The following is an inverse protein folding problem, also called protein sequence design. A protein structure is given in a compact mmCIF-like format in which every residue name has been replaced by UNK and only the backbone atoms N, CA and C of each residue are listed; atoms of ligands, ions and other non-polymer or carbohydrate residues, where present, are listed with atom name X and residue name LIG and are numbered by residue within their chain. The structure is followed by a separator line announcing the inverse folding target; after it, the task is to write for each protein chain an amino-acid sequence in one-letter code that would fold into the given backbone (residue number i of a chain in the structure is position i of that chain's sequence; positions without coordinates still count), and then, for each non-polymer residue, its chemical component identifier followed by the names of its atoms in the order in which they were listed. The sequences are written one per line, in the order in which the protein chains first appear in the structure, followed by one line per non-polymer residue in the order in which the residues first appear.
data_IF_868076455338
#
_entry.id   IF_868076455338
#
_cell.length_a   1.000
_cell.length_b   1.000
_cell.length_c   1.000
_cell.angle_alpha   90.00
_cell.angle_beta   90.00
_cell.angle_gamma   90.00
#
_symmetry.space_group_name_H-M   'P 1'
#
loop_
_entity.id
_entity.type
_entity.pdbx_description
1 polymer ?
#
# COMPACT_ATOMS: atom_id res chain seq x y z
N UNK A 1 -60.56 -39.90 41.66
CA UNK A 1 -59.46 -40.43 40.95
C UNK A 1 -58.72 -39.34 40.37
N UNK A 2 -57.69 -39.13 40.81
CA UNK A 2 -56.34 -38.52 40.32
C UNK A 2 -55.57 -39.57 39.27
N UNK A 3 -55.25 -39.14 38.43
CA UNK A 3 -54.51 -39.94 37.18
C UNK A 3 -53.03 -40.03 37.86
N UNK A 4 -52.53 -41.58 37.67
CA UNK A 4 -51.20 -41.70 38.25
C UNK A 4 -50.30 -41.44 36.91
N UNK A 5 -49.55 -40.67 37.10
CA UNK A 5 -48.45 -40.20 36.28
C UNK A 5 -47.03 -41.47 36.48
N UNK A 6 -46.77 -41.87 34.94
CA UNK A 6 -46.11 -42.78 34.94
C UNK A 6 -44.37 -42.11 34.71
N UNK A 7 -43.21 -42.66 35.30
CA UNK A 7 -41.78 -42.03 35.70
C UNK A 7 -41.48 -42.62 34.51
N UNK A 8 -41.92 -41.95 33.14
CA UNK A 8 -40.65 -42.06 31.99
C UNK A 8 -39.60 -41.46 31.83
N UNK A 9 -38.92 -40.97 33.07
CA UNK A 9 -37.52 -39.59 32.75
C UNK A 9 -36.56 -39.87 32.96
N UNK A 10 -35.86 -40.95 33.52
CA UNK A 10 -34.72 -41.14 33.94
C UNK A 10 -33.70 -42.53 32.70
N UNK A 11 -34.19 -42.98 32.36
CA UNK A 11 -33.21 -43.37 30.98
C UNK A 11 -33.32 -42.53 29.78
N UNK A 12 -34.39 -41.99 29.25
CA UNK A 12 -33.74 -40.90 28.14
C UNK A 12 -32.64 -39.80 28.29
N UNK A 13 -32.74 -39.25 29.91
CA UNK A 13 -31.89 -38.37 30.42
C UNK A 13 -30.34 -39.14 30.01
N UNK A 14 -30.23 -40.09 30.24
CA UNK A 14 -28.45 -41.05 30.14
C UNK A 14 -28.96 -41.19 29.05
N UNK A 15 -28.91 -42.01 28.20
CA UNK A 15 -28.93 -41.95 26.92
C UNK A 15 -28.26 -40.41 25.99
N UNK A 16 -29.19 -39.55 26.25
CA UNK A 16 -28.86 -38.15 25.66
C UNK A 16 -27.22 -37.28 26.33
N UNK A 17 -26.93 -37.82 27.76
CA UNK A 17 -25.68 -37.58 28.29
C UNK A 17 -25.04 -38.26 27.64
N UNK A 18 -25.20 -39.55 27.45
CA UNK A 18 -24.26 -40.29 27.09
C UNK A 18 -23.45 -39.83 25.41
N UNK A 19 -24.87 -39.55 24.60
CA UNK A 19 -25.01 -38.79 23.06
C UNK A 19 -24.23 -37.80 22.85
N UNK A 20 -23.88 -37.20 23.71
CA UNK A 20 -23.76 -35.65 23.87
C UNK A 20 -22.02 -35.59 24.47
N UNK A 21 -21.81 -36.66 25.45
CA UNK A 21 -20.31 -36.58 25.55
C UNK A 21 -19.50 -37.30 24.86
N UNK A 22 -20.24 -38.32 23.95
CA UNK A 22 -19.95 -38.69 22.52
C UNK A 22 -19.34 -37.98 21.47
N UNK A 23 -20.34 -37.15 21.27
CA UNK A 23 -20.16 -35.97 20.60
C UNK A 23 -19.16 -35.20 20.78
N UNK A 24 -19.17 -34.88 22.01
CA UNK A 24 -18.11 -33.86 22.26
C UNK A 24 -16.55 -34.38 22.24
N UNK A 25 -16.66 -36.10 23.01
CA UNK A 25 -15.27 -36.24 22.62
C UNK A 25 -15.11 -36.35 20.96
N UNK A 26 -15.58 -36.90 20.13
CA UNK A 26 -16.03 -36.92 18.74
C UNK A 26 -14.94 -35.55 17.73
N UNK A 27 -15.34 -34.17 18.69
CA UNK A 27 -15.45 -32.96 18.64
C UNK A 27 -14.17 -32.67 18.76
N UNK A 28 -13.58 -32.82 20.06
CA UNK A 28 -12.34 -32.61 20.45
C UNK A 28 -11.25 -33.44 19.54
N UNK A 29 -11.11 -35.14 19.13
CA UNK A 29 -10.10 -35.53 18.80
C UNK A 29 -10.41 -34.89 17.47
N UNK A 30 -11.64 -34.17 16.92
CA UNK A 30 -11.01 -34.07 15.64
C UNK A 30 -10.83 -32.57 15.64
N UNK A 31 -10.91 -31.67 16.47
CA UNK A 31 -10.55 -30.65 17.10
C UNK A 31 -8.53 -30.55 17.34
N UNK A 32 -8.43 -31.96 17.64
CA UNK A 32 -7.17 -32.39 18.04
C UNK A 32 -6.15 -32.43 16.86
N UNK A 33 -7.03 -33.58 15.30
CA UNK A 33 -6.65 -33.92 15.02
C UNK A 33 -6.53 -33.10 13.79
N UNK A 34 -7.25 -31.61 13.49
CA UNK A 34 -7.42 -31.07 13.02
C UNK A 34 -6.97 -29.53 13.59
N UNK A 35 -6.63 -29.47 14.70
CA UNK A 35 -6.14 -28.36 15.55
C UNK A 35 -4.56 -28.79 15.73
N UNK A 36 -3.68 -29.57 15.17
CA UNK A 36 -2.58 -29.85 14.80
C UNK A 36 -2.42 -30.00 13.25
N UNK A 37 -3.01 -29.23 12.50
CA UNK A 37 -2.20 -29.38 10.94
C UNK A 37 -1.15 -27.98 11.57
N UNK A 38 0.09 -29.19 11.08
CA UNK A 38 1.44 -29.03 10.61
C UNK A 38 1.09 -27.49 9.63
N UNK A 39 1.68 -26.41 9.39
CA UNK A 39 1.14 -25.69 8.38
C UNK A 39 2.21 -26.76 7.44
N UNK A 40 1.47 -26.55 6.22
CA UNK A 40 2.74 -27.15 5.04
C UNK A 40 4.07 -26.54 5.28
N UNK A 41 4.96 -26.99 5.06
CA UNK A 41 6.37 -26.13 4.93
C UNK A 41 6.59 -24.70 4.18
N UNK A 42 5.54 -24.90 2.91
CA UNK A 42 5.46 -23.88 2.81
C UNK A 42 4.91 -22.52 3.16
N UNK A 43 3.69 -22.81 3.65
CA UNK A 43 2.71 -22.06 4.56
C UNK A 43 3.89 -21.57 5.78
N UNK A 44 4.44 -22.05 6.57
CA UNK A 44 4.90 -22.07 7.62
C UNK A 44 6.49 -21.06 7.41
N UNK A 45 7.24 -21.51 5.95
CA UNK A 45 8.43 -20.28 5.83
C UNK A 45 8.12 -18.97 5.19
N UNK A 46 6.37 -19.23 4.23
CA UNK A 46 5.92 -18.29 3.76
C UNK A 46 5.45 -17.44 5.20
N UNK A 47 5.01 -17.48 6.23
CA UNK A 47 4.98 -16.67 7.40
C UNK A 47 5.67 -16.18 8.20
N UNK A 48 6.91 -16.79 8.44
CA UNK A 48 8.31 -16.92 8.77
C UNK A 48 8.65 -15.35 8.36
N UNK A 49 8.72 -15.25 6.47
CA UNK A 49 9.09 -14.73 5.68
C UNK A 49 8.65 -13.36 5.53
N UNK A 50 7.22 -13.41 5.86
CA UNK A 50 6.41 -12.58 5.79
C UNK A 50 6.26 -11.36 7.47
N UNK A 51 6.82 -12.39 8.60
CA UNK A 51 7.24 -11.63 10.04
C UNK A 51 8.54 -10.96 9.88
N UNK A 52 9.68 -11.39 8.89
CA UNK A 52 10.88 -10.92 8.69
C UNK A 52 10.72 -9.50 7.58
N UNK A 53 9.75 -9.48 6.88
CA UNK A 53 9.29 -8.90 5.73
C UNK A 53 8.72 -7.63 6.46
N UNK A 54 8.22 -7.45 7.08
CA UNK A 54 7.13 -6.47 8.22
C UNK A 54 8.46 -6.27 9.49
N UNK A 55 8.66 -6.89 9.67
CA UNK A 55 9.83 -6.35 10.73
C UNK A 55 10.77 -5.97 10.30
N UNK A 56 10.96 -5.67 8.60
CA UNK A 56 12.26 -5.17 7.70
C UNK A 56 13.94 -5.85 7.81
N UNK A 57 13.47 -7.08 8.24
CA UNK A 57 14.86 -7.88 8.06
C UNK A 57 14.94 -8.02 6.63
N UNK A 58 15.06 -7.44 5.83
CA UNK A 58 15.05 -8.13 4.49
C UNK A 58 16.05 -9.10 4.16
N UNK A 59 17.41 -9.32 4.68
CA UNK A 59 18.00 -10.46 4.53
C UNK A 59 17.38 -11.34 5.04
N UNK A 60 17.03 -11.90 6.30
CA UNK A 60 16.27 -13.07 6.74
C UNK A 60 15.09 -13.36 6.05
N UNK A 61 14.68 -12.15 5.54
CA UNK A 61 13.42 -12.66 4.88
C UNK A 61 13.58 -12.98 3.54
N UNK A 62 14.86 -12.38 2.96
CA UNK A 62 14.84 -12.92 1.73
C UNK A 62 14.94 -14.75 1.80
N UNK A 63 15.96 -14.81 2.59
CA UNK A 63 16.37 -16.08 2.55
C UNK A 63 15.33 -17.23 3.12
N UNK A 64 14.55 -16.77 3.42
CA UNK A 64 13.26 -17.77 4.55
C UNK A 64 12.06 -17.74 2.66
N UNK A 65 12.00 -16.39 1.98
CA UNK A 65 11.63 -16.31 1.06
C UNK A 65 12.12 -17.38 -0.09
N UNK A 66 13.52 -17.51 -0.17
CA UNK A 66 13.78 -18.72 -1.56
C UNK A 66 13.38 -19.93 -0.72
N UNK A 67 13.27 -19.99 0.50
CA UNK A 67 13.13 -21.86 1.26
C UNK A 67 11.86 -22.38 0.80
N UNK A 68 10.78 -20.62 0.80
CA UNK A 68 9.53 -21.42 0.47
C UNK A 68 9.15 -21.18 -0.94
N UNK A 69 9.76 -20.28 -1.51
CA UNK A 69 9.98 -20.72 -3.17
C UNK A 69 10.48 -22.43 -3.28
N UNK A 70 11.14 -23.03 -3.34
CA UNK A 70 11.62 -23.63 -3.32
C UNK A 70 10.18 -25.30 -2.78
N UNK A 71 9.55 -24.93 -2.11
CA UNK A 71 8.33 -25.96 -1.78
C UNK A 71 7.22 -25.31 -2.48
N UNK A 72 7.03 -24.15 -3.33
CA UNK A 72 5.61 -23.12 -4.14
C UNK A 72 4.86 -24.94 -4.72
N UNK A 73 3.68 -24.52 -4.41
CA UNK A 73 2.79 -25.37 -4.81
C UNK A 73 2.45 -25.35 -6.36
N UNK A 74 2.67 -24.03 -7.13
CA UNK A 74 1.99 -23.80 -8.42
C UNK A 74 3.23 -22.60 -9.30
N UNK A 75 3.41 -21.88 -10.17
CA UNK A 75 3.83 -21.13 -10.61
C UNK A 75 3.58 -20.15 -10.29
N UNK A 76 2.05 -19.48 -9.58
CA UNK A 76 1.67 -18.51 -9.19
C UNK A 76 2.29 -18.40 -7.54
N UNK A 77 2.38 -19.24 -7.05
CA UNK A 77 2.76 -19.07 -5.77
C UNK A 77 4.62 -18.55 -5.96
N UNK A 78 5.08 -19.38 -6.44
CA UNK A 78 6.38 -19.15 -6.91
C UNK A 78 6.86 -17.68 -7.23
N UNK A 79 5.92 -17.70 -8.27
CA UNK A 79 5.82 -16.10 -8.70
C UNK A 79 6.03 -15.08 -7.74
N UNK A 80 4.78 -15.22 -6.79
CA UNK A 80 4.81 -14.71 -5.62
C UNK A 80 5.75 -14.45 -4.41
N UNK A 81 6.15 -15.67 -4.53
CA UNK A 81 8.06 -15.88 -4.12
C UNK A 81 9.04 -15.14 -4.73
N UNK A 82 9.10 -15.17 -5.92
CA UNK A 82 9.89 -14.19 -6.50
C UNK A 82 9.88 -12.91 -6.58
N UNK A 83 8.42 -12.66 -6.42
CA UNK A 83 7.95 -11.04 -5.82
C UNK A 83 8.69 -10.73 -4.85
N UNK A 84 8.33 -11.18 -3.87
CA UNK A 84 8.86 -10.93 -2.53
C UNK A 84 10.34 -10.79 -2.27
N UNK A 85 10.91 -12.03 -3.17
CA UNK A 85 12.42 -11.76 -2.90
C UNK A 85 12.40 -10.42 -3.72
N UNK A 86 12.50 -9.87 -4.52
CA UNK A 86 12.33 -9.13 -5.71
C UNK A 86 12.47 -7.41 -4.64
N UNK A 87 11.12 -7.63 -4.25
CA UNK A 87 10.74 -6.01 -3.09
C UNK A 87 11.92 -5.96 -2.15
N UNK A 88 12.02 -7.49 -1.43
CA UNK A 88 13.35 -7.09 -0.46
C UNK A 88 14.19 -6.84 -0.82
N UNK A 89 15.18 -7.47 -1.45
CA UNK A 89 16.32 -7.11 -2.35
C UNK A 89 16.63 -5.55 -2.78
N UNK A 90 15.15 -5.08 -3.22
CA UNK A 90 15.05 -3.64 -3.63
C UNK A 90 15.21 -2.49 -2.72
N UNK A 91 14.32 -3.12 -1.40
CA UNK A 91 14.94 -2.11 -0.25
C UNK A 91 15.94 -2.42 0.69
N UNK A 92 16.46 -3.43 0.57
CA UNK A 92 18.21 -3.88 1.16
C UNK A 92 19.05 -2.71 0.21
N UNK A 93 18.97 -2.79 -0.73
CA UNK A 93 20.04 -2.16 -1.42
C UNK A 93 21.08 -2.34 -1.42
N UNK A 94 21.67 -3.23 -1.19
CA UNK A 94 23.12 -3.91 -0.94
C UNK A 94 23.59 -4.01 -2.50
N UNK A 95 24.77 -4.03 -2.72
CA UNK A 95 25.74 -4.21 -4.21
C UNK A 95 24.99 -3.46 -5.28
N UNK A 96 24.12 -4.82 -5.64
CA UNK A 96 23.62 -5.52 -6.76
C UNK A 96 22.00 -5.43 -6.86
N UNK A 97 21.76 -5.14 -5.87
CA UNK A 97 19.84 -6.07 -5.20
C UNK A 97 18.86 -5.20 -6.41
N UNK A 98 19.28 -3.68 -6.41
CA UNK A 98 18.16 -3.20 -7.04
C UNK A 98 18.12 -3.91 -8.36
N UNK A 99 19.17 -3.92 -9.48
CA UNK A 99 19.04 -4.56 -10.49
C UNK A 99 18.61 -5.68 -10.26
N UNK A 100 19.15 -6.82 -9.58
CA UNK A 100 18.77 -7.90 -9.43
C UNK A 100 17.13 -7.77 -9.15
N UNK A 101 16.79 -7.65 -8.26
CA UNK A 101 15.26 -6.96 -8.16
C UNK A 101 14.33 -6.66 -9.47
N UNK A 102 14.99 -5.64 -10.30
CA UNK A 102 14.34 -5.42 -11.39
C UNK A 102 14.04 -6.22 -12.38
N UNK A 103 15.27 -7.81 -12.56
CA UNK A 103 15.36 -8.38 -13.14
C UNK A 103 14.05 -9.53 -13.05
N UNK A 104 14.39 -10.07 -11.49
CA UNK A 104 13.51 -10.58 -11.35
C UNK A 104 12.08 -10.72 -11.39
N UNK A 105 11.40 -8.91 -11.27
CA UNK A 105 10.07 -8.46 -11.84
C UNK A 105 9.93 -8.86 -12.85
N UNK A 106 10.80 -8.05 -14.03
CA UNK A 106 10.64 -8.57 -15.62
C UNK A 106 10.70 -10.22 -15.67
N UNK A 107 11.16 -10.90 -15.13
CA UNK A 107 10.82 -12.33 -15.94
C UNK A 107 9.67 -12.30 -15.04
N UNK A 108 8.96 -12.50 -14.21
CA UNK A 108 7.40 -12.37 -13.54
C UNK A 108 6.48 -11.56 -14.78
N UNK A 109 6.90 -10.57 -14.67
CA UNK A 109 6.17 -9.69 -16.38
C UNK A 109 6.10 -10.56 -17.63
N UNK A 110 7.46 -10.85 -17.92
CA UNK A 110 7.47 -11.22 -18.86
C UNK A 110 7.23 -13.01 -19.42
N UNK A 111 7.23 -13.65 -18.32
CA UNK A 111 6.57 -14.78 -18.57
C UNK A 111 4.85 -15.21 -18.52
N UNK A 112 4.93 -15.22 -20.09
CA UNK A 112 3.51 -15.93 -20.45
C UNK A 112 2.46 -17.11 -19.98
N UNK A 113 3.66 -17.63 -19.02
CA UNK A 113 2.79 -19.15 -18.58
C UNK A 113 2.58 -18.79 -17.57
N UNK A 114 2.36 -17.53 -16.81
CA UNK A 114 1.87 -16.85 -15.69
C UNK A 114 0.36 -16.01 -16.11
N UNK A 115 -0.82 -15.83 -15.17
CA UNK A 115 -1.96 -15.48 -15.25
C UNK A 115 -1.54 -13.48 -15.69
N UNK A 116 -2.31 -13.52 -16.45
CA UNK A 116 -1.94 -11.82 -16.89
C UNK A 116 -2.22 -11.31 -15.90
N UNK A 117 -3.18 -11.31 -14.82
CA UNK A 117 -3.09 -10.59 -13.32
C UNK A 117 -1.78 -10.52 -12.56
N UNK A 118 -1.21 -11.85 -12.32
CA UNK A 118 0.39 -12.17 -11.47
C UNK A 118 0.93 -10.93 -12.39
N UNK A 119 1.33 -10.95 -13.86
CA UNK A 119 2.44 -10.04 -15.08
C UNK A 119 1.71 -8.78 -14.30
N UNK A 120 0.44 -8.09 -14.28
CA UNK A 120 -0.08 -6.84 -14.24
C UNK A 120 0.61 -6.09 -12.94
N UNK A 121 -0.05 -6.64 -12.02
CA UNK A 121 0.56 -7.03 -10.37
C UNK A 121 1.91 -6.72 -10.21
N UNK A 122 2.66 -7.86 -10.54
CA UNK A 122 4.09 -7.39 -10.42
C UNK A 122 4.71 -5.63 -11.04
N UNK A 123 3.93 -5.69 -12.11
CA UNK A 123 4.53 -4.44 -12.94
C UNK A 123 4.04 -3.45 -12.14
N UNK A 124 2.46 -3.18 -11.31
CA UNK A 124 2.71 -2.20 -10.77
C UNK A 124 3.31 -1.91 -9.69
N UNK A 125 3.77 -3.10 -8.96
CA UNK A 125 4.80 -3.10 -7.63
C UNK A 125 5.93 -2.34 -8.28
N UNK A 126 6.80 -2.55 -8.99
CA UNK A 126 8.00 -2.49 -9.74
C UNK A 126 7.72 -0.98 -9.47
N UNK A 127 6.67 -0.72 -10.33
CA UNK A 127 6.56 0.74 -10.55
C UNK A 127 6.37 1.51 -9.15
N UNK A 128 5.75 0.76 -8.39
CA UNK A 128 5.81 1.97 -6.85
C UNK A 128 7.06 1.95 -6.01
N UNK A 129 7.91 0.68 -6.41
CA UNK A 129 9.43 0.72 -6.09
C UNK A 129 10.27 1.95 -6.81
N UNK A 130 9.96 2.06 -8.13
CA UNK A 130 10.81 3.24 -9.44
C UNK A 130 10.49 4.45 -9.05
N UNK A 131 9.21 4.70 -8.84
CA UNK A 131 8.60 5.74 -7.97
C UNK A 131 9.73 6.61 -7.09
N UNK A 132 9.97 5.89 -6.48
CA UNK A 132 11.24 6.23 -5.00
C UNK A 132 13.43 6.66 -5.65
N UNK A 133 13.03 6.02 -7.01
CA UNK A 133 14.45 5.87 -7.62
C UNK A 133 14.37 7.60 -8.42
N UNK A 134 15.56 7.53 -8.87
CA UNK A 134 15.87 9.13 -9.77
C UNK A 134 15.99 8.47 -11.43
N UNK A 135 15.69 9.72 -12.19
CA UNK A 135 15.88 9.50 -13.80
C UNK A 135 16.53 8.79 -14.21
N UNK A 136 17.90 8.53 -13.70
CA UNK A 136 19.26 7.81 -13.61
C UNK A 136 18.87 6.31 -13.91
N UNK A 137 18.02 5.80 -12.59
CA UNK A 137 17.36 4.48 -12.26
C UNK A 137 16.53 4.06 -13.30
N UNK A 138 15.70 5.00 -13.51
CA UNK A 138 14.77 4.51 -14.31
C UNK A 138 14.81 4.74 -15.92
N UNK A 139 16.25 5.55 -16.28
CA UNK A 139 17.06 5.10 -17.87
C UNK A 139 17.45 3.84 -17.61
N UNK A 140 18.11 3.60 -16.80
CA UNK A 140 18.92 2.46 -17.29
C UNK A 140 17.99 1.06 -17.08
N UNK A 141 17.03 1.21 -16.68
CA UNK A 141 16.07 0.05 -16.27
C UNK A 141 15.20 -0.33 -17.34
N UNK A 142 14.42 0.88 -17.94
CA UNK A 142 13.10 1.14 -18.56
C UNK A 142 13.18 1.65 -20.25
N UNK A 143 14.22 2.05 -20.65
CA UNK A 143 14.87 2.21 -21.83
C UNK A 143 14.84 1.18 -22.70
N UNK A 144 14.80 0.06 -22.72
CA UNK A 144 14.68 -1.14 -23.58
C UNK A 144 13.41 -1.91 -23.83
N UNK A 145 13.34 -2.73 -24.64
CA UNK A 145 12.02 -3.55 -24.93
C UNK A 145 12.59 -4.25 -24.23
N UNK A 146 11.45 -5.85 -24.29
CA UNK A 146 9.94 -5.29 -24.11
C UNK A 146 9.86 -4.09 -22.82
N UNK A 147 10.75 -3.27 -22.16
CA UNK A 147 10.00 -2.57 -21.07
C UNK A 147 10.77 -1.22 -21.24
N UNK A 148 10.37 -0.92 -22.38
CA UNK A 148 10.40 0.61 -22.52
C UNK A 148 9.53 1.67 -22.38
N UNK A 149 9.60 1.74 -20.90
CA UNK A 149 8.25 2.75 -20.37
C UNK A 149 9.14 4.05 -20.16
N UNK A 150 10.21 4.34 -20.38
CA UNK A 150 11.36 5.15 -19.84
C UNK A 150 10.81 6.78 -20.62
N UNK A 151 9.71 7.78 -19.72
CA UNK A 151 9.72 8.81 -21.12
C UNK A 151 11.72 9.87 -20.87
N UNK A 152 11.87 10.32 -21.64
CA UNK A 152 12.93 10.86 -22.39
C UNK A 152 13.22 12.04 -21.66
N UNK A 153 12.16 12.81 -21.65
CA UNK A 153 12.26 14.16 -21.83
C UNK A 153 13.08 14.52 -20.33
N UNK A 154 13.60 15.92 -20.81
CA UNK A 154 14.34 16.85 -20.00
C UNK A 154 13.92 17.08 -18.86
N UNK A 155 13.04 16.91 -18.68
CA UNK A 155 12.07 17.09 -17.13
C UNK A 155 12.14 16.61 -16.00
N UNK A 156 12.30 17.39 -14.81
CA UNK A 156 12.59 16.84 -13.26
C UNK A 156 11.30 15.79 -12.86
N UNK A 157 10.35 15.47 -13.66
CA UNK A 157 9.48 14.67 -13.51
C UNK A 157 9.08 13.35 -14.69
N UNK A 158 10.32 12.89 -15.66
CA UNK A 158 10.14 12.80 -16.10
C UNK A 158 10.18 10.95 -15.42
N UNK A 159 10.28 10.71 -14.36
CA UNK A 159 9.62 9.46 -13.25
C UNK A 159 8.43 9.48 -13.49
N UNK A 160 7.95 10.37 -12.92
CA UNK A 160 6.40 10.57 -13.07
C UNK A 160 5.43 10.05 -14.51
N UNK A 161 6.55 10.58 -15.43
CA UNK A 161 5.50 10.35 -16.86
C UNK A 161 6.16 8.51 -17.15
N UNK A 162 7.65 7.75 -16.50
CA UNK A 162 7.66 6.71 -16.59
C UNK A 162 6.83 6.28 -16.09
N UNK A 163 6.26 6.49 -14.64
CA UNK A 163 5.32 5.28 -14.29
C UNK A 163 3.85 5.61 -14.44
N UNK A 164 3.47 6.63 -15.08
CA UNK A 164 2.76 6.13 -15.88
C UNK A 164 2.20 5.67 -17.26
N UNK A 165 3.35 5.51 -17.39
CA UNK A 165 3.54 4.44 -19.24
C UNK A 165 3.50 3.27 -18.65
N UNK A 166 4.46 2.71 -17.09
CA UNK A 166 4.48 1.48 -16.26
C UNK A 166 2.74 0.78 -15.57
N UNK A 167 1.97 2.30 -15.32
CA UNK A 167 1.13 1.56 -14.90
C UNK A 167 -0.28 1.51 -15.71
N UNK A 168 -0.01 2.42 -16.88
CA UNK A 168 -0.76 1.41 -18.45
C UNK A 168 -0.88 0.55 -18.83
N UNK A 169 0.95 0.29 -19.14
CA UNK A 169 1.15 -1.09 -19.60
C UNK A 169 0.84 -2.46 -18.40
N UNK A 170 0.68 -1.89 -17.25
CA UNK A 170 -0.06 -2.52 -16.30
C UNK A 170 -1.56 -3.09 -16.44
N UNK A 171 -2.14 -1.86 -16.47
CA UNK A 171 -3.91 -1.90 -16.50
C UNK A 171 -4.33 -2.84 -18.18
N UNK A 172 -2.90 -1.95 -19.18
CA UNK A 172 -3.12 -3.04 -20.47
C UNK A 172 -3.15 -4.63 -20.46
N UNK A 173 -2.28 -5.47 -19.48
CA UNK A 173 -1.70 -6.78 -19.19
C UNK A 173 -3.14 -6.94 -18.94
N UNK A 174 -3.61 -6.73 -17.50
CA UNK A 174 -4.85 -6.54 -16.46
C UNK A 174 -5.27 -5.93 -16.07
N UNK A 175 -6.44 -5.04 -16.00
CA UNK A 175 -7.38 -4.10 -15.37
C UNK A 175 -6.99 -4.01 -13.62
N UNK A 176 -6.56 -2.99 -12.88
CA UNK A 176 -6.13 -3.17 -11.52
C UNK A 176 -6.35 -1.95 -10.70
N UNK A 177 -6.95 -2.03 -9.59
CA UNK A 177 -7.19 -0.63 -8.80
C UNK A 177 -5.72 -0.07 -8.38
N UNK A 178 -4.75 -0.66 -8.03
CA UNK A 178 -3.62 0.00 -8.15
C UNK A 178 -3.09 0.98 -9.13
N UNK A 179 -2.96 0.22 -10.27
CA UNK A 179 -2.70 0.98 -11.60
C UNK A 179 -3.72 2.04 -11.80
N UNK A 180 -4.91 1.83 -12.05
CA UNK A 180 -5.61 3.03 -12.09
C UNK A 180 -5.69 4.23 -11.04
N UNK A 181 -5.75 4.00 -9.90
CA UNK A 181 -5.44 5.08 -8.22
C UNK A 181 -4.69 5.52 -8.84
N UNK A 182 -3.32 4.92 -9.43
CA UNK A 182 -1.38 5.23 -9.22
C UNK A 182 -1.48 6.21 -11.05
N UNK A 183 -2.14 5.43 -11.93
CA UNK A 183 -2.44 6.91 -13.01
C UNK A 183 -3.17 7.96 -12.77
N UNK A 184 -4.20 7.79 -11.84
CA UNK A 184 -4.82 9.00 -11.74
C UNK A 184 -3.98 10.29 -10.65
N UNK A 185 -3.60 9.09 -9.49
CA UNK A 185 -2.74 10.06 -8.87
C UNK A 185 -1.56 10.84 -9.62
N UNK A 186 -0.91 9.82 -10.01
CA UNK A 186 0.61 11.17 -11.24
C UNK A 186 -0.11 12.59 -11.85
N UNK A 187 -1.30 11.84 -13.01
CA UNK A 187 -1.66 13.06 -13.29
C UNK A 187 -1.97 13.72 -12.08
N UNK A 188 -2.73 13.88 -10.85
CA UNK A 188 -2.41 15.45 -9.98
C UNK A 188 -1.20 15.49 -9.72
N UNK A 189 0.03 14.65 -9.34
CA UNK A 189 1.25 15.32 -9.58
C UNK A 189 1.44 16.31 -10.86
N UNK A 190 1.83 15.62 -11.61
CA UNK A 190 1.68 16.88 -12.65
C UNK A 190 0.78 18.22 -12.61
N UNK A 191 -0.18 17.83 -12.51
CA UNK A 191 -1.14 19.02 -12.69
C UNK A 191 -0.81 20.05 -11.52
N UNK A 192 -0.20 19.49 -10.26
CA UNK A 192 0.37 20.53 -8.86
C UNK A 192 1.43 21.09 -9.34
N UNK A 193 2.16 20.21 -10.33
CA UNK A 193 3.81 20.80 -10.57
C UNK A 193 3.94 21.68 -12.20
N UNK A 194 2.93 22.05 -12.40
CA UNK A 194 2.88 22.05 -14.19
C UNK A 194 3.41 20.98 -15.42
N UNK A 195 3.54 20.17 -14.80
CA UNK A 195 4.19 18.80 -15.51
C UNK A 195 3.48 18.57 -16.60
N UNK A 196 2.02 18.43 -17.14
CA UNK A 196 1.15 18.27 -17.90
C UNK A 196 1.75 18.02 -19.10
N UNK A 197 2.50 18.76 -19.57
CA UNK A 197 3.27 18.87 -21.11
C UNK A 197 1.95 19.60 -21.80
N UNK A 198 1.66 18.96 -22.86
CA UNK A 198 0.39 18.88 -24.03
C UNK A 198 -1.03 18.88 -23.43
N UNK A 199 -0.94 18.39 -22.57
CA UNK A 199 -2.46 18.29 -22.15
C UNK A 199 -2.91 19.04 -21.44
N UNK A 200 -3.76 19.74 -21.21
CA UNK A 200 -4.85 21.05 -20.45
C UNK A 200 -4.67 20.48 -18.97
N UNK A 201 -4.94 21.47 -18.20
CA UNK A 201 -5.53 20.77 -16.47
C UNK A 201 -6.85 20.17 -16.26
N UNK A 202 -7.76 20.52 -17.61
CA UNK A 202 -9.23 20.25 -17.55
C UNK A 202 -9.14 18.74 -18.31
N UNK A 203 -8.61 18.33 -19.40
CA UNK A 203 -8.17 17.10 -19.85
C UNK A 203 -7.59 16.03 -18.72
N UNK A 204 -6.77 16.55 -18.08
CA UNK A 204 -5.87 16.10 -17.20
C UNK A 204 -6.82 15.42 -15.98
N UNK A 205 -7.96 16.71 -15.89
CA UNK A 205 -8.91 16.18 -14.34
C UNK A 205 -9.82 14.76 -15.19
N UNK A 206 -10.38 15.11 -16.06
CA UNK A 206 -11.44 13.77 -16.83
C UNK A 206 -10.37 12.56 -16.93
N UNK A 207 -9.33 12.58 -17.01
CA UNK A 207 -8.53 11.58 -17.36
C UNK A 207 -8.37 10.82 -15.98
N UNK A 208 -7.87 11.38 -14.68
CA UNK A 208 -8.20 11.38 -13.35
C UNK A 208 -9.48 10.95 -12.85
N UNK A 209 -10.85 11.38 -12.99
CA UNK A 209 -11.77 10.90 -12.77
C UNK A 209 -12.10 9.49 -13.68
N UNK A 210 -11.81 9.41 -14.68
CA UNK A 210 -12.34 8.48 -15.75
C UNK A 210 -11.44 6.67 -15.11
N UNK A 211 -10.28 7.80 -14.65
CA UNK A 211 -9.53 5.73 -13.73
C UNK A 211 -9.81 5.92 -12.43
N UNK A 212 -10.07 6.76 -11.77
CA UNK A 212 -11.01 6.72 -10.27
C UNK A 212 -12.34 5.89 -10.50
N UNK A 213 -12.94 6.08 -11.60
CA UNK A 213 -13.98 4.88 -11.80
C UNK A 213 -13.78 3.74 -12.63
N UNK A 214 -12.73 3.43 -13.02
CA UNK A 214 -12.08 2.55 -13.42
C UNK A 214 -11.73 1.63 -11.86
N UNK A 215 -10.75 2.06 -11.33
CA UNK A 215 -10.49 1.73 -10.34
C UNK A 215 -11.30 1.41 -9.48
N UNK A 216 -12.48 1.98 -9.14
CA UNK A 216 -13.72 1.76 -8.36
C UNK A 216 -14.28 0.64 -8.68
N UNK A 217 -14.08 0.32 -9.88
CA UNK A 217 -14.82 -0.98 -10.55
C UNK A 217 -13.72 -2.14 -10.23
N UNK A 218 -12.77 -2.29 -10.37
CA UNK A 218 -12.19 -3.15 -10.16
C UNK A 218 -11.84 -3.48 -8.36
N UNK A 219 -11.50 -2.57 -7.81
CA UNK A 219 -11.33 -2.42 -6.10
C UNK A 219 -11.27 -3.78 -5.49
N UNK A 220 -12.60 -4.48 -5.62
CA UNK A 220 -13.29 -5.47 -4.70
C UNK A 220 -12.84 -6.92 -4.88
N UNK A 221 -11.81 -6.91 -6.03
CA UNK A 221 -11.34 -8.47 -6.25
C UNK A 221 -10.23 -8.70 -6.48
N UNK A 222 -9.01 -7.69 -5.66
CA UNK A 222 -7.99 -7.57 -5.38
C UNK A 222 -7.50 -8.06 -3.90
N UNK A 223 -6.64 -8.89 -4.03
CA UNK A 223 -5.67 -9.00 -2.79
C UNK A 223 -4.47 -8.41 -2.93
N UNK A 224 -4.28 -7.46 -2.19
CA UNK A 224 -3.12 -6.08 -2.02
C UNK A 224 -2.17 -6.46 -0.80
N UNK A 225 -1.05 -6.41 -0.58
CA UNK A 225 -0.15 -6.16 0.51
C UNK A 225 -1.16 -4.75 1.52
N UNK A 226 -1.07 -4.99 2.77
CA UNK A 226 -1.91 -3.45 3.34
C UNK A 226 -1.29 -2.53 3.16
N UNK A 227 0.13 -2.29 3.05
CA UNK A 227 0.96 -0.98 2.67
C UNK A 227 0.22 -0.49 1.04
N UNK A 228 0.01 -1.42 0.27
CA UNK A 228 -0.61 -1.65 -0.69
C UNK A 228 -1.66 -0.58 -1.26
N UNK A 229 -2.76 -1.67 -0.39
CA UNK A 229 -3.91 -0.99 -0.19
C UNK A 229 -4.23 -0.16 0.29
N UNK A 230 -3.80 0.60 1.20
CA UNK A 230 -3.42 1.98 1.71
C UNK A 230 -3.50 2.83 0.86
N UNK A 231 -2.18 2.59 -0.06
CA UNK A 231 -1.35 3.81 -0.58
C UNK A 231 -2.95 3.74 -2.00
N UNK A 232 -3.79 2.85 -2.53
CA UNK A 232 -4.15 2.77 -3.65
C UNK A 232 -5.23 3.84 -3.54
N UNK A 233 -5.90 3.62 -1.93
CA UNK A 233 -7.06 4.55 -1.24
C UNK A 233 -6.67 5.95 -1.42
N UNK A 234 -5.60 6.40 -0.35
CA UNK A 234 -4.85 7.31 -0.60
C UNK A 234 -4.74 7.99 -1.79
N UNK A 235 -4.74 7.71 -2.78
CA UNK A 235 -4.08 7.97 -4.23
C UNK A 235 -5.61 8.42 -4.47
N UNK A 236 -6.52 7.69 -4.86
CA UNK A 236 -7.98 8.07 -5.16
C UNK A 236 -8.11 9.05 -4.40
N UNK A 237 -7.94 9.25 -3.41
CA UNK A 237 -8.41 10.64 -2.43
C UNK A 237 -7.76 12.00 -2.67
N UNK A 238 -6.71 11.36 -3.18
CA UNK A 238 -5.85 12.75 -3.56
C UNK A 238 -5.94 13.34 -5.22
N UNK A 239 -6.45 12.18 -6.28
CA UNK A 239 -6.67 12.42 -7.48
C UNK A 239 -8.41 12.89 -7.01
N UNK A 240 -9.09 12.57 -6.72
CA UNK A 240 -10.36 13.14 -6.76
C UNK A 240 -10.27 14.38 -6.39
N UNK A 241 -9.46 14.69 -5.25
CA UNK A 241 -9.34 16.26 -4.60
C UNK A 241 -8.98 16.97 -5.61
N UNK A 242 -7.74 16.34 -6.60
CA UNK A 242 -7.42 17.61 -7.50
C UNK A 242 -8.03 17.63 -9.05
N UNK A 243 -8.87 16.57 -9.18
CA UNK A 243 -9.56 16.41 -10.61
C UNK A 243 -11.24 17.60 -9.85
N UNK A 244 -11.37 17.71 -8.93
CA UNK A 244 -12.85 18.30 -8.40
C UNK A 244 -12.19 19.55 -8.53
N UNK A 245 -10.83 19.95 -7.63
CA UNK A 245 -10.48 21.22 -7.96
C UNK A 245 -10.88 21.63 -8.96
N UNK A 246 -10.13 21.26 -10.16
CA UNK A 246 -9.79 21.81 -11.46
C UNK A 246 -11.35 21.55 -12.49
N UNK A 247 -11.72 21.09 -12.18
CA UNK A 247 -13.62 21.11 -12.78
C UNK A 247 -14.37 21.66 -12.07
N UNK A 248 -13.96 22.58 -11.13
CA UNK A 248 -15.08 23.85 -9.99
C UNK A 248 -15.68 22.87 -9.58
N UNK A 249 -15.07 22.11 -8.33
CA UNK A 249 -16.89 21.57 -7.55
C UNK A 249 -17.82 20.19 -7.88
N UNK A 250 -17.37 19.80 -9.02
CA UNK A 250 -18.52 18.83 -9.69
C UNK A 250 -18.22 17.50 -8.91
N UNK A 251 -17.05 17.19 -7.66
CA UNK A 251 -17.92 16.50 -6.31
C UNK A 251 -17.42 17.44 -5.46
N UNK A 252 -18.80 17.12 -4.38
CA UNK A 252 -18.76 17.66 -2.88
C UNK A 252 -17.39 17.31 -2.17
N UNK A 253 -17.10 18.68 -1.13
CA UNK A 253 -16.11 18.71 -0.34
C UNK A 253 -16.13 17.37 0.62
N UNK A 254 -17.43 16.96 1.10
CA UNK A 254 -18.06 15.99 1.74
C UNK A 254 -17.65 14.78 1.74
N UNK A 255 -17.52 14.31 -0.14
CA UNK A 255 -17.04 13.03 -0.81
C UNK A 255 -15.45 13.06 -0.64
N UNK A 256 -15.09 14.27 -0.94
CA UNK A 256 -14.00 14.28 -0.89
C UNK A 256 -12.94 14.12 0.36
N UNK A 257 -13.57 14.60 1.20
CA UNK A 257 -13.33 14.30 2.71
C UNK A 257 -13.67 12.86 3.00
N UNK A 258 -14.66 12.54 2.77
CA UNK A 258 -14.52 11.32 2.70
C UNK A 258 -13.86 10.00 2.03
N UNK A 259 -13.15 10.11 0.85
CA UNK A 259 -12.16 9.35 0.72
C UNK A 259 -10.53 9.47 1.16
N UNK A 260 -10.48 10.61 1.91
CA UNK A 260 -9.34 10.58 2.89
C UNK A 260 -9.59 9.86 4.23
N UNK A 261 -11.08 9.79 4.62
CA UNK A 261 -11.11 8.67 5.55
C UNK A 261 -11.31 7.86 5.27
N UNK A 262 -11.51 7.08 4.37
CA UNK A 262 -11.86 5.91 3.74
C UNK A 262 -10.30 5.25 3.48
N UNK A 263 -9.04 6.23 3.44
CA UNK A 263 -8.03 5.66 2.81
C UNK A 263 -7.32 5.71 4.46
N UNK A 264 -7.40 6.15 5.34
CA UNK A 264 -6.90 6.15 6.72
C UNK A 264 -7.91 4.73 7.67
N UNK A 265 -8.75 4.82 7.26
CA UNK A 265 -9.64 3.46 7.92
C UNK A 265 -8.39 2.14 7.46
N UNK A 266 -7.59 1.97 6.49
CA UNK A 266 -6.96 1.00 5.89
C UNK A 266 -5.97 0.92 6.79
N UNK A 267 -5.24 1.32 7.73
CA UNK A 267 -4.54 1.21 8.92
C UNK A 267 -5.46 0.38 9.78
N UNK A 268 -4.71 0.67 11.30
CA UNK A 268 -5.35 0.12 12.62
C UNK A 268 -3.96 -0.36 13.42
N UNK A 269 -4.56 -1.27 14.14
CA UNK A 269 -3.53 -2.18 14.67
C UNK A 269 -2.03 -2.73 14.37
N UNK A 270 -2.49 -2.93 12.85
CA UNK A 270 -1.24 -3.69 12.32
C UNK A 270 -0.33 -2.50 11.26
N UNK A 271 -0.21 -0.88 11.90
CA UNK A 271 0.32 -0.40 11.81
C UNK A 271 1.74 -0.51 12.85
N UNK A 272 1.37 -1.26 13.85
CA UNK A 272 2.22 -0.94 14.54
C UNK A 272 3.70 -2.09 14.33
N UNK A 273 2.55 -3.30 13.78
CA UNK A 273 3.88 -4.32 13.14
C UNK A 273 3.95 -4.01 11.77
N UNK A 274 3.63 -3.83 10.91
CA UNK A 274 3.91 -3.25 9.37
C UNK A 274 4.45 -1.85 9.39
N UNK A 275 5.87 -1.62 9.24
CA UNK A 275 6.52 -0.48 8.68
C UNK A 275 5.93 0.40 7.55
N UNK A 276 5.35 -0.51 6.61
CA UNK A 276 5.27 -0.18 5.23
C UNK A 276 3.90 0.37 4.81
N UNK A 277 3.07 -0.22 6.25
CA UNK A 277 1.82 0.22 6.15
C UNK A 277 1.81 1.32 6.78
N UNK A 278 2.54 1.28 7.72
CA UNK A 278 2.84 2.64 8.79
C UNK A 278 3.11 3.91 8.09
N UNK A 279 4.17 4.06 7.12
CA UNK A 279 4.60 4.77 5.87
C UNK A 279 3.43 5.53 5.58
N UNK A 280 2.74 4.29 4.49
CA UNK A 280 1.61 4.63 3.48
C UNK A 280 0.23 5.50 4.39
N UNK A 281 0.22 5.28 5.98
CA UNK A 281 -1.16 5.71 6.84
C UNK A 281 -0.34 6.50 6.67
N UNK A 282 1.11 7.02 7.10
CA UNK A 282 1.43 8.72 7.80
C UNK A 282 1.60 9.37 6.75
N UNK A 283 2.03 8.91 5.35
CA UNK A 283 1.16 10.13 4.31
C UNK A 283 0.44 10.30 4.19
N UNK A 284 -1.06 9.21 4.43
CA UNK A 284 -2.45 9.88 4.43
C UNK A 284 -3.24 10.91 4.97
N UNK A 285 -2.16 10.61 6.26
CA UNK A 285 -2.31 11.32 7.71
C UNK A 285 -2.03 12.86 6.94
N UNK A 286 -0.58 13.14 6.34
CA UNK A 286 -0.35 14.39 6.08
C UNK A 286 -0.94 15.02 4.62
N UNK A 287 -1.58 14.11 3.84
CA UNK A 287 -1.79 15.14 2.51
C UNK A 287 -3.54 15.11 3.45
N UNK A 288 -4.16 14.42 3.99
CA UNK A 288 -5.71 14.56 5.01
C UNK A 288 -5.61 16.10 5.37
N UNK A 289 -4.45 15.92 6.19
CA UNK A 289 -4.34 17.52 7.04
C UNK A 289 -4.57 18.82 6.30
N UNK A 290 -3.35 18.79 4.53
CA UNK A 290 -2.98 19.64 3.85
C UNK A 290 -4.38 19.95 3.23
N UNK A 291 -5.12 18.58 3.15
CA UNK A 291 -7.01 18.84 2.65
C UNK A 291 -7.49 19.78 3.39
N UNK A 292 -7.77 19.75 4.44
CA UNK A 292 -8.32 20.31 5.22
C UNK A 292 -8.16 21.56 5.26
N UNK A 293 -6.59 21.49 5.19
CA UNK A 293 -6.02 23.14 5.75
C UNK A 293 -5.99 24.13 4.22
N UNK A 294 -6.52 23.44 3.20
CA UNK A 294 -6.69 23.91 1.79
C UNK A 294 -8.27 24.72 1.55
N UNK A 295 -9.00 23.51 2.35
CA UNK A 295 -10.53 24.02 1.95
C UNK A 295 -11.17 24.93 2.62
N UNK A 296 -10.66 24.70 4.33
CA UNK A 296 -11.21 24.78 5.43
C UNK A 296 -10.57 25.75 6.34
N UNK A 297 -9.19 25.46 6.20
CA UNK A 297 -8.76 27.14 6.75
C UNK A 297 -8.62 27.00 8.04
N UNK A 298 -8.20 28.09 9.13
CA UNK A 298 -8.32 27.59 10.41
C UNK A 298 -9.54 27.12 11.01
N UNK A 299 -10.79 27.49 10.44
CA UNK A 299 -11.63 26.27 10.78
C UNK A 299 -11.31 24.76 11.46
N UNK A 300 -10.32 24.35 11.14
CA UNK A 300 -10.48 23.01 11.01
C UNK A 300 -8.69 22.38 11.58
N UNK A 301 -8.40 23.68 12.30
CA UNK A 301 -6.92 23.65 12.85
C UNK A 301 -6.66 22.71 14.09
N UNK A 302 -7.78 22.35 14.53
CA UNK A 302 -7.79 21.16 15.93
C UNK A 302 -8.09 19.80 15.04
N UNK A 303 -8.45 19.73 14.37
CA UNK A 303 -8.98 18.62 13.15
C UNK A 303 -7.12 17.96 12.74
N UNK A 304 -6.97 19.15 12.28
CA UNK A 304 -5.06 18.89 11.73
C UNK A 304 -4.71 18.77 12.86
N UNK A 305 -4.62 19.30 13.86
CA UNK A 305 -3.72 18.98 15.30
C UNK A 305 -4.00 17.22 15.38
N UNK A 306 -5.07 16.98 15.61
CA UNK A 306 -5.42 15.41 15.83
C UNK A 306 -4.86 14.37 14.70
N UNK A 307 -5.52 14.63 13.44
CA UNK A 307 -4.68 13.92 12.29
C UNK A 307 -3.21 13.68 12.17
N UNK A 308 -2.38 14.98 12.61
CA UNK A 308 -1.14 15.01 12.50
C UNK A 308 0.04 14.39 14.28
N UNK A 309 -1.01 14.15 14.79
CA UNK A 309 -0.72 13.73 16.26
C UNK A 309 0.17 12.54 16.21
N UNK A 310 0.31 11.49 15.58
CA UNK A 310 1.10 10.73 15.87
C UNK A 310 2.05 10.67 15.28
N UNK A 311 2.73 11.91 14.67
CA UNK A 311 3.68 12.19 13.97
C UNK A 311 4.98 12.48 15.70
N UNK A 312 4.19 12.46 16.46
CA UNK A 312 4.54 12.66 17.83
C UNK A 312 5.80 11.33 18.56
N UNK A 313 4.87 10.51 18.26
CA UNK A 313 5.16 9.51 18.55
C UNK A 313 6.67 8.94 17.77
N UNK A 314 7.32 9.89 16.81
CA UNK A 314 8.30 9.37 15.81
C UNK A 314 9.77 10.17 16.10
N UNK A 315 9.39 11.33 17.34
CA UNK A 315 10.43 12.80 17.39
C UNK A 315 11.55 11.60 18.14
N UNK A 316 11.52 10.59 18.96
CA UNK A 316 12.21 10.08 19.84
C UNK A 316 13.35 8.80 19.92
N UNK A 317 13.67 8.70 18.69
CA UNK A 317 14.28 7.92 17.92
C UNK A 317 13.89 7.13 16.39
N UNK A 318 15.21 6.20 16.08
CA UNK A 318 14.97 5.12 14.71
C UNK A 318 14.42 4.11 15.62
N UNK A 319 13.18 3.49 15.47
CA UNK A 319 12.57 2.39 15.51
C UNK A 319 12.52 1.59 14.23
N UNK A 320 12.97 0.51 13.98
CA UNK A 320 12.69 0.17 13.14
C UNK A 320 11.54 0.13 12.13
N UNK A 321 10.20 0.15 12.60
CA UNK A 321 8.83 0.88 12.07
C UNK A 321 8.96 2.21 11.59
N UNK A 322 9.82 3.05 11.83
CA UNK A 322 9.56 4.44 11.39
C UNK A 322 10.77 4.89 10.44
N UNK A 323 11.41 3.65 10.26
CA UNK A 323 12.61 4.39 8.96
C UNK A 323 11.86 4.93 7.72
N UNK A 324 11.02 4.54 7.06
CA UNK A 324 10.41 4.91 6.34
C UNK A 324 9.69 6.11 5.98
N UNK A 325 8.97 6.06 7.26
CA UNK A 325 7.98 7.46 7.48
C UNK A 325 9.23 8.78 7.11
N UNK A 326 10.46 8.41 7.84
CA UNK A 326 11.51 8.79 8.66
C UNK A 326 12.51 9.95 6.93
N UNK A 327 12.68 8.27 6.05
CA UNK A 327 13.16 9.01 4.82
C UNK A 327 12.26 9.65 4.10
N UNK A 328 11.08 9.52 3.81
CA UNK A 328 10.42 10.13 2.75
C UNK A 328 10.28 11.28 3.67
N UNK A 329 10.17 12.39 4.69
CA UNK A 329 9.87 13.13 5.06
C UNK A 329 11.26 14.12 5.02
N UNK A 330 12.92 13.38 5.36
CA UNK A 330 13.86 13.97 4.55
C UNK A 330 13.98 13.87 3.29
N UNK A 331 13.35 13.39 2.22
CA UNK A 331 13.41 13.34 0.81
C UNK A 331 12.55 15.07 0.59
N UNK A 332 11.48 14.98 1.52
CA UNK A 332 11.03 16.06 1.31
C UNK A 332 11.46 17.57 1.82
N UNK A 333 11.97 17.54 2.78
CA UNK A 333 12.73 18.24 3.50
C UNK A 333 14.35 19.00 2.59
N UNK A 334 14.45 17.94 1.74
CA UNK A 334 15.72 18.72 0.77
C UNK A 334 14.74 18.77 -0.87
N UNK A 335 13.72 18.79 -0.76
CA UNK A 335 13.49 19.09 -2.04
C UNK A 335 13.39 20.69 -2.40
N UNK A 336 13.45 21.28 -3.56
CA UNK A 336 13.75 22.42 -3.65
C UNK A 336 12.53 23.66 -2.79
N UNK A 337 12.71 25.01 -2.70
CA UNK A 337 11.88 25.95 -2.04
C UNK A 337 10.46 25.75 -2.96
N UNK A 338 10.66 25.76 -4.16
CA UNK A 338 9.20 25.83 -5.12
C UNK A 338 7.88 24.45 -4.93
N UNK A 339 8.88 23.27 -4.26
CA UNK A 339 7.96 22.12 -3.90
C UNK A 339 6.73 22.47 -3.47
N UNK A 340 5.66 22.33 -3.78
CA UNK A 340 4.60 22.07 -3.32
C UNK A 340 4.37 21.26 -2.26
N UNK A 341 4.58 20.11 -1.75
CA UNK A 341 4.62 18.75 -0.88
C UNK A 341 5.85 19.79 0.02
N UNK A 342 6.86 20.33 0.13
CA UNK A 342 7.80 21.09 1.22
C UNK A 342 6.93 22.47 1.85
N UNK A 343 6.69 22.96 1.04
CA UNK A 343 5.23 24.56 1.46
C UNK A 343 4.46 23.91 2.30
N UNK A 344 3.80 22.74 2.04
CA UNK A 344 2.63 22.34 2.95
C UNK A 344 3.29 22.02 4.04
N UNK A 345 4.50 21.32 4.16
CA UNK A 345 4.93 20.47 5.33
C UNK A 345 5.42 21.25 6.59
N UNK A 346 5.69 22.82 5.99
CA UNK A 346 5.98 24.16 6.50
C UNK A 346 4.64 24.53 6.97
N UNK A 347 3.70 24.86 6.71
CA UNK A 347 2.83 25.09 7.14
C UNK A 347 1.79 24.61 7.74
N UNK A 348 2.55 23.22 7.68
CA UNK A 348 1.60 22.31 8.48
C UNK A 348 2.06 22.08 9.99
N UNK A 349 3.35 22.76 9.92
CA UNK A 349 4.19 22.46 11.23
C UNK A 349 4.07 23.93 12.10
N UNK A 350 3.65 25.03 11.21
CA UNK A 350 3.16 26.19 11.78
C UNK A 350 1.68 25.79 12.50
N UNK A 351 0.56 24.91 12.29
CA UNK A 351 -0.48 24.43 13.13
C UNK A 351 0.04 23.34 14.52
N UNK A 352 1.02 22.41 13.99
CA UNK A 352 0.82 21.27 14.74
C UNK A 352 2.22 21.27 15.54
N UNK A 353 2.02 21.72 17.00
CA UNK A 353 3.43 21.58 17.43
C UNK A 353 4.33 19.74 17.58
N UNK A 354 3.15 18.71 17.53
CA UNK A 354 3.70 17.63 17.22
C UNK A 354 4.60 16.51 15.90
N UNK A 355 4.10 17.75 14.84
CA UNK A 355 4.75 17.49 13.39
C UNK A 355 5.81 18.11 13.31
N UNK A 356 5.74 19.84 14.08
CA UNK A 356 6.71 20.55 14.10
C UNK A 356 8.22 20.03 14.29
N UNK A 357 8.17 19.11 15.49
CA UNK A 357 8.67 18.20 16.25
C UNK A 357 9.38 17.47 15.76
N UNK A 358 8.84 16.88 15.39
CA UNK A 358 8.83 15.83 14.02
C UNK A 358 9.56 16.28 13.22
N UNK A 359 9.70 17.19 12.17
CA UNK A 359 10.26 17.67 11.01
C UNK A 359 11.57 17.99 11.75
N UNK A 360 11.84 18.87 12.86
CA UNK A 360 13.15 19.55 13.27
C UNK A 360 14.02 18.14 13.60
N UNK A 361 13.23 17.11 14.06
CA UNK A 361 14.10 15.78 14.64
C UNK A 361 14.98 15.23 13.17
N UNK A 362 14.07 15.38 12.19
CA UNK A 362 14.83 15.70 11.04
C UNK A 362 15.56 16.34 10.30
N UNK A 363 16.27 17.12 11.45
CA UNK A 363 16.68 18.31 10.45
C UNK A 363 16.20 19.43 9.71
N UNK A 364 15.28 19.54 9.61
CA UNK A 364 14.49 20.57 8.82
C UNK A 364 14.68 21.90 9.47
N UNK A 365 14.51 22.84 8.51
CA UNK A 365 14.87 24.60 9.31
C UNK A 365 13.68 24.85 8.77
N UNK A 366 12.66 25.32 9.88
CA UNK A 366 11.27 25.98 9.67
C UNK A 366 10.99 27.35 10.06
#
# INVERSE_FOLDING_TARGET
MPPQEQPHGSAHKLYLIGGVLLILAALAVIGWYYGGVSLSPFTSNLQKAMDFHRGQDHSAAIEDFKAALEQAPNPEAAAQMKEMIAFNLFQRNENNDRAEAVNLFKEIIGDESLAPKVRALALADLTLLALSQDKTFAQQHFSEAPFDYYDSSATTLNVTRTAINMFKASDEVYPNSLAEYGIAYQYAVLSVNNGLGSITPKEAAQIMQSYIEKGDQNYPNEQYLPSNSARQYMYRAIAMDASAYILSDNISLADREAAYKLALSQGGPKEIDDAQLRAAIMDTRFYYANFLLIHFGESRYEDIKQILQPFELMSGGDSGSDIYVRARFIKYGKASAGSYTKNQAIKLAAISIDFKNFLLSLGWKL
#
